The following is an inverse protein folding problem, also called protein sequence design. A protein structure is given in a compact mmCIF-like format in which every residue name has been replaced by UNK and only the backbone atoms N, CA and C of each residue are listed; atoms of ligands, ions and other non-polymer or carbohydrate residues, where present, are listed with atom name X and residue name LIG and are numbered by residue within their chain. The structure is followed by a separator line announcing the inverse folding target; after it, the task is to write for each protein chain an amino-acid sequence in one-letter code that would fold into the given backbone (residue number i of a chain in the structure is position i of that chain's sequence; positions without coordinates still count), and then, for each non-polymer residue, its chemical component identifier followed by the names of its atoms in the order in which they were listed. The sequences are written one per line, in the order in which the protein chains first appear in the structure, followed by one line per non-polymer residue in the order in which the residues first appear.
data_IF_815699761058
#
_entry.id   IF_815699761058
#
_cell.length_a   1.000
_cell.length_b   1.000
_cell.length_c   1.000
_cell.angle_alpha   90.00
_cell.angle_beta   90.00
_cell.angle_gamma   90.00
#
_symmetry.space_group_name_H-M   'P 1'
#
loop_
_entity.id
_entity.type
_entity.pdbx_description
1 polymer ?
#
# COMPACT_ATOMS: atom_id res chain seq x y z
N UNK A 1 -3.02 6.93 -3.94
CA UNK A 1 -2.85 8.49 -4.41
C UNK A 1 -0.94 8.46 -4.61
N UNK A 2 -0.47 9.55 -4.43
CA UNK A 2 0.62 10.02 -5.12
C UNK A 2 1.89 9.47 -3.50
N UNK A 3 1.31 9.28 -2.36
CA UNK A 3 1.77 8.92 -1.39
C UNK A 3 2.40 7.40 -1.82
N UNK A 4 1.21 6.96 -1.68
CA UNK A 4 1.13 5.02 -1.84
C UNK A 4 1.79 4.69 -3.46
N UNK A 5 1.87 5.49 -3.68
CA UNK A 5 2.68 5.12 -4.95
C UNK A 5 4.27 5.36 -5.15
N UNK A 6 4.42 6.43 -4.49
CA UNK A 6 5.77 6.26 -4.06
C UNK A 6 6.28 5.67 -3.34
N UNK A 7 5.69 5.06 -1.80
CA UNK A 7 6.10 3.92 -0.96
C UNK A 7 6.17 2.43 -1.79
N UNK A 8 5.25 2.52 -2.55
CA UNK A 8 5.06 1.37 -3.61
C UNK A 8 6.02 0.64 -4.69
N UNK A 9 6.39 1.86 -4.69
CA UNK A 9 7.97 1.50 -6.12
C UNK A 9 8.91 1.46 -5.02
N UNK A 10 9.04 2.59 -3.82
CA UNK A 10 10.26 2.00 -2.59
C UNK A 10 10.01 0.45 -2.47
N UNK A 11 9.30 0.06 -2.06
CA UNK A 11 9.51 -1.38 -1.80
C UNK A 11 10.05 -2.05 -3.27
N UNK A 12 9.55 -1.97 -4.38
CA UNK A 12 9.49 -2.67 -5.46
C UNK A 12 11.50 -2.51 -5.68
N UNK A 13 11.51 -1.49 -5.31
CA UNK A 13 13.22 -1.07 -5.61
C UNK A 13 13.94 -2.25 -4.45
N UNK A 14 13.23 -2.29 -2.92
CA UNK A 14 14.23 -2.78 -2.26
C UNK A 14 13.58 -4.44 -2.17
N UNK A 15 12.59 -5.16 -2.62
CA UNK A 15 11.78 -6.57 -3.23
C UNK A 15 12.40 -7.02 -4.09
N UNK A 16 11.69 -6.25 -5.35
CA UNK A 16 11.55 -7.33 -6.57
C UNK A 16 12.91 -7.18 -7.01
N UNK A 17 14.54 -6.49 -6.59
CA UNK A 17 15.57 -6.17 -7.03
C UNK A 17 16.32 -8.39 -6.95
N UNK A 18 17.37 -8.00 -8.20
CA UNK A 18 17.83 -9.30 -7.78
C UNK A 18 17.34 -10.83 -8.24
N UNK A 19 16.28 -10.67 -9.15
CA UNK A 19 16.28 -11.56 -9.92
C UNK A 19 15.36 -12.90 -9.30
N UNK A 20 14.34 -12.14 -8.38
CA UNK A 20 13.37 -13.15 -8.10
C UNK A 20 12.11 -13.80 -9.55
N UNK A 21 12.76 -13.07 -10.47
CA UNK A 21 11.61 -13.27 -11.34
C UNK A 21 10.21 -12.95 -11.78
N UNK A 22 9.76 -12.13 -10.79
CA UNK A 22 8.60 -11.11 -10.35
C UNK A 22 8.82 -9.74 -11.10
N UNK A 23 7.88 -9.63 -12.18
CA UNK A 23 7.90 -8.13 -12.71
C UNK A 23 6.85 -7.60 -12.07
N UNK A 24 6.96 -6.10 -11.65
CA UNK A 24 5.76 -5.29 -10.42
C UNK A 24 5.60 -4.51 -11.40
N UNK A 25 3.97 -3.74 -11.57
CA UNK A 25 3.75 -3.02 -11.98
C UNK A 25 2.81 -1.97 -11.29
N UNK A 26 3.08 -0.91 -10.71
CA UNK A 26 2.89 0.22 -9.74
C UNK A 26 2.09 0.94 -10.85
N UNK A 27 0.35 1.28 -10.43
CA UNK A 27 -0.31 2.16 -10.86
C UNK A 27 -0.76 2.80 -9.58
N UNK A 28 -1.08 3.74 -10.37
CA UNK A 28 -2.25 5.32 -9.51
C UNK A 28 -3.02 5.35 -9.58
N UNK A 29 -4.57 4.99 -8.76
CA UNK A 29 -5.77 5.71 -9.01
C UNK A 29 -5.95 7.09 -8.98
N UNK A 30 -4.97 7.50 -8.24
CA UNK A 30 -5.20 9.43 -8.07
C UNK A 30 -6.33 9.60 -6.91
N UNK A 31 -6.53 8.42 -6.04
CA UNK A 31 -7.28 8.95 -5.23
C UNK A 31 -8.83 9.00 -5.15
N UNK A 32 -10.09 8.93 -5.24
CA UNK A 32 -11.44 8.98 -5.15
C UNK A 32 -12.08 8.13 -4.30
N UNK A 33 -11.47 7.41 -3.51
CA UNK A 33 -11.48 6.17 -2.83
C UNK A 33 -11.96 4.98 -2.89
N UNK A 34 -12.14 4.23 -2.29
CA UNK A 34 -11.78 2.63 -2.72
C UNK A 34 -12.60 1.85 -4.04
N UNK A 35 -13.96 2.90 -4.21
CA UNK A 35 -14.33 2.24 -5.71
C UNK A 35 -13.94 2.80 -6.63
N UNK A 36 -13.42 3.82 -6.50
CA UNK A 36 -12.36 4.20 -7.75
C UNK A 36 -11.47 3.45 -7.90
N UNK A 37 -10.77 3.07 -6.98
CA UNK A 37 -9.48 2.02 -6.79
C UNK A 37 -9.49 1.04 -7.15
N UNK A 38 -10.56 0.31 -6.92
CA UNK A 38 -11.24 -1.26 -7.29
C UNK A 38 -11.39 -1.27 -8.91
N UNK A 39 -11.98 0.25 -9.27
CA UNK A 39 -12.59 0.32 -10.64
C UNK A 39 -11.66 0.77 -11.85
N UNK A 40 -10.37 1.17 -11.62
CA UNK A 40 -9.67 1.21 -11.98
C UNK A 40 -8.78 0.01 -12.43
N UNK A 41 -8.30 -0.42 -10.78
CA UNK A 41 -7.80 -1.71 -11.66
C UNK A 41 -8.13 -3.01 -12.12
N UNK A 42 -9.58 -3.22 -12.29
CA UNK A 42 -10.75 -3.60 -12.97
C UNK A 42 -10.47 -3.16 -14.49
N UNK A 43 -10.44 -2.13 -14.74
CA UNK A 43 -10.07 -1.81 -15.71
C UNK A 43 -8.66 -1.70 -16.84
N UNK A 44 -7.72 -1.83 -16.02
CA UNK A 44 -6.55 -2.41 -15.89
C UNK A 44 -6.43 -3.79 -16.08
N UNK A 45 -7.03 -4.53 -15.46
CA UNK A 45 -7.04 -6.08 -15.79
C UNK A 45 -7.55 -6.71 -17.19
N UNK A 46 -8.22 -5.81 -17.40
CA UNK A 46 -9.30 -5.88 -18.90
C UNK A 46 -8.52 -5.54 -20.35
N UNK A 47 -7.05 -4.91 -20.09
CA UNK A 47 -6.34 -4.38 -21.16
C UNK A 47 -4.92 -4.88 -21.32
N UNK A 48 -4.42 -5.44 -19.85
CA UNK A 48 -3.19 -6.29 -19.59
C UNK A 48 -3.74 -7.48 -19.03
N UNK A 49 -3.02 -8.57 -18.95
CA UNK A 49 -2.71 -9.82 -17.97
C UNK A 49 -1.74 -9.89 -16.63
N UNK A 50 -2.30 -10.15 -15.94
CA UNK A 50 -1.80 -10.05 -14.67
C UNK A 50 -1.76 -11.47 -13.87
N UNK A 51 -0.50 -11.92 -13.00
CA UNK A 51 -1.03 -13.05 -12.56
C UNK A 51 -1.48 -13.03 -11.04
N UNK A 52 -1.07 -12.05 -10.67
CA UNK A 52 -1.49 -11.27 -9.22
C UNK A 52 -2.05 -9.72 -9.06
N UNK A 53 -3.24 -9.39 -8.96
CA UNK A 53 -3.63 -7.98 -8.48
C UNK A 53 -3.96 -8.16 -7.36
N UNK A 54 -3.31 -6.43 -7.31
CA UNK A 54 -3.46 -6.11 -5.39
C UNK A 54 -4.01 -4.81 -5.48
N UNK A 55 -4.46 -4.41 -4.60
CA UNK A 55 -5.30 -2.72 -4.38
C UNK A 55 -5.04 -2.54 -2.97
N UNK A 56 -4.41 -1.55 -2.63
CA UNK A 56 -3.71 -1.11 -2.07
C UNK A 56 -5.02 0.24 -0.87
N UNK A 57 -5.65 0.15 -0.22
CA UNK A 57 -7.14 0.70 0.31
C UNK A 57 -6.98 1.39 1.76
N UNK A 58 -7.65 2.44 1.95
CA UNK A 58 -7.70 3.00 3.47
C UNK A 58 -9.03 2.24 3.80
N UNK A 59 -9.28 1.96 5.68
CA UNK A 59 -10.04 1.24 5.36
C UNK A 59 -11.04 2.52 6.40
N UNK A 60 -10.42 3.40 6.05
CA UNK A 60 -11.62 4.75 7.22
C UNK A 60 -12.82 4.24 6.81
N UNK A 61 -13.13 4.44 5.27
CA UNK A 61 -14.54 4.20 5.16
C UNK A 61 -14.64 2.82 4.46
N UNK A 62 -15.70 2.11 5.43
CA UNK A 62 -15.79 0.90 5.67
C UNK A 62 -15.78 -0.12 4.28
N UNK A 63 -15.21 -1.03 3.70
CA UNK A 63 -15.79 -1.55 2.48
C UNK A 63 -16.82 -2.33 2.23
N UNK A 64 -17.98 -1.53 1.33
CA UNK A 64 -19.17 -2.46 1.11
C UNK A 64 -19.31 -4.18 0.88
N UNK A 65 -19.74 -4.73 0.87
CA UNK A 65 -19.86 -5.96 0.29
C UNK A 65 -20.11 -5.91 -1.38
N UNK A 66 -20.71 -5.17 -1.76
CA UNK A 66 -20.33 -4.68 -3.18
C UNK A 66 -19.11 -4.34 -4.17
N UNK A 67 -18.61 -3.77 -3.21
CA UNK A 67 -16.87 -3.48 -3.07
C UNK A 67 -16.06 -4.65 -3.15
N UNK A 68 -16.37 -5.59 -2.16
CA UNK A 68 -15.50 -6.72 -2.03
C UNK A 68 -15.63 -7.61 -3.04
N UNK A 69 -17.30 -7.69 -3.24
CA UNK A 69 -17.62 -8.95 -4.78
C UNK A 69 -17.03 -8.46 -6.01
N UNK A 70 -17.29 -7.14 -6.16
CA UNK A 70 -16.04 -6.71 -7.05
C UNK A 70 -14.88 -7.19 -7.67
N UNK A 71 -14.42 -6.64 -6.41
CA UNK A 71 -12.85 -7.12 -6.44
C UNK A 71 -12.85 -8.59 -6.10
N UNK A 72 -13.56 -9.24 -5.83
CA UNK A 72 -13.19 -10.74 -6.06
C UNK A 72 -13.89 -11.43 -6.88
N UNK A 73 -14.49 -10.89 -7.55
CA UNK A 73 -14.64 -10.97 -9.41
C UNK A 73 -13.95 -10.55 -9.99
N UNK A 74 -13.08 -9.34 -9.76
CA UNK A 74 -12.30 -9.39 -10.87
C UNK A 74 -10.55 -9.56 -10.13
N UNK A 75 -10.44 -10.57 -9.46
CA UNK A 75 -9.29 -11.43 -8.72
C UNK A 75 -8.25 -10.37 -8.19
N UNK A 76 -8.70 -9.34 -7.22
CA UNK A 76 -8.42 -8.38 -6.86
C UNK A 76 -7.72 -8.73 -5.22
N UNK A 77 -6.92 -8.68 -4.99
CA UNK A 77 -6.73 -9.00 -3.31
C UNK A 77 -6.61 -7.50 -2.57
N UNK A 78 -7.46 -7.55 -2.02
CA UNK A 78 -7.66 -6.00 -1.29
C UNK A 78 -6.76 -6.07 -0.19
N UNK A 79 -6.15 -5.24 0.16
CA UNK A 79 -4.87 -5.16 1.45
C UNK A 79 -5.11 -3.76 2.10
N UNK A 80 -5.75 -3.76 3.35
CA UNK A 80 -6.39 -2.63 3.76
C UNK A 80 -5.47 -1.75 4.65
N UNK A 81 -5.04 -0.57 4.59
CA UNK A 81 -4.32 0.42 5.68
C UNK A 81 -4.69 0.92 6.42
N UNK A 82 -4.96 0.66 7.93
CA UNK A 82 -5.72 1.08 9.38
C UNK A 82 -5.20 2.48 9.82
N UNK A 83 -5.90 3.59 10.25
CA UNK A 83 -7.12 4.07 9.31
C UNK A 83 -7.31 4.28 7.79
N UNK A 84 -5.65 4.14 7.51
CA UNK A 84 -5.53 5.03 6.20
C UNK A 84 -4.29 5.06 5.91
N UNK A 85 -3.30 5.10 5.00
CA UNK A 85 -2.19 4.69 4.63
C UNK A 85 -0.97 5.31 6.02
N UNK A 86 -1.05 6.66 6.38
CA UNK A 86 -0.55 7.35 7.20
C UNK A 86 -0.54 6.30 8.32
N UNK A 87 -1.57 5.85 9.06
CA UNK A 87 -1.70 4.90 9.87
C UNK A 87 -0.75 3.86 9.77
N UNK A 88 -0.63 3.47 8.29
CA UNK A 88 0.01 2.36 7.99
C UNK A 88 1.28 2.31 8.38
N UNK A 89 1.85 3.64 8.20
CA UNK A 89 3.64 4.20 8.37
C UNK A 89 4.04 4.64 9.31
N UNK A 90 2.50 4.53 10.22
CA UNK A 90 2.74 4.93 11.69
C UNK A 90 3.26 3.51 12.31
N UNK A 91 1.99 2.75 11.89
CA UNK A 91 2.43 1.39 13.15
C UNK A 91 3.61 0.82 12.00
N UNK A 92 4.52 1.19 11.04
CA UNK A 92 5.80 0.31 10.91
C UNK A 92 6.73 1.34 11.20
N UNK A 93 6.53 2.62 11.89
CA UNK A 93 7.66 2.82 12.82
C UNK A 93 7.50 2.70 14.59
N UNK A 94 6.21 1.66 14.73
CA UNK A 94 6.24 1.16 16.00
C UNK A 94 5.36 2.08 17.02
N UNK A 95 4.86 3.14 15.87
CA UNK A 95 3.66 3.91 16.89
C UNK A 95 2.10 3.71 16.78
N UNK A 96 1.14 4.13 17.62
CA UNK A 96 -0.07 3.29 17.26
C UNK A 96 -0.72 4.18 16.45
N UNK A 97 -1.38 4.06 15.41
CA UNK A 97 -2.43 4.75 14.93
C UNK A 97 -3.10 5.42 15.33
N UNK A 98 -3.65 6.75 15.20
CA UNK A 98 -5.17 7.43 15.52
C UNK A 98 -6.38 7.01 14.78
N UNK A 99 -7.09 6.96 15.60
CA UNK A 99 -8.50 6.71 15.58
C UNK A 99 -8.64 6.88 13.77
N UNK A 100 -8.06 8.32 13.64
CA UNK A 100 -8.90 9.52 12.79
C UNK A 100 -7.87 9.32 11.21
N UNK A 101 -8.04 9.46 10.34
CA UNK A 101 -7.07 9.72 8.99
C UNK A 101 -5.86 11.46 9.38
N UNK A 102 -7.17 12.03 9.81
CA UNK A 102 -6.29 13.57 9.93
C UNK A 102 -5.44 13.66 10.81
N UNK A 103 -5.52 12.95 11.81
CA UNK A 103 -4.64 13.00 13.32
C UNK A 103 -3.23 11.81 12.82
N UNK A 104 -3.41 11.04 11.86
CA UNK A 104 -2.58 10.20 10.98
C UNK A 104 -1.64 11.18 10.62
N UNK A 105 -2.24 12.12 9.61
CA UNK A 105 -1.68 12.34 8.99
C UNK A 105 -0.49 13.61 9.59
N UNK A 106 -0.99 13.97 10.42
CA UNK A 106 -0.31 15.64 11.97
C UNK A 106 0.21 14.50 11.81
N UNK A 107 0.12 13.36 13.03
CA UNK A 107 1.28 12.59 13.79
C UNK A 107 2.26 12.27 12.97
N UNK A 108 2.12 11.61 11.72
CA UNK A 108 3.51 11.03 11.02
C UNK A 108 4.08 12.81 10.40
N UNK A 109 3.40 13.67 10.07
CA UNK A 109 4.03 14.86 9.39
C UNK A 109 5.12 15.66 10.11
N UNK A 110 4.33 15.48 11.48
CA UNK A 110 5.64 16.12 12.91
C UNK A 110 6.70 14.90 13.34
N UNK A 111 6.61 13.82 13.19
CA UNK A 111 7.43 13.21 13.18
C UNK A 111 8.01 12.70 11.81
N UNK A 112 8.11 12.88 11.12
CA UNK A 112 9.05 12.49 9.78
C UNK A 112 9.68 14.18 9.38
N UNK A 113 8.62 15.00 9.17
CA UNK A 113 8.72 16.13 8.71
C UNK A 113 9.33 16.45 7.44
N UNK A 114 8.95 15.09 6.37
CA UNK A 114 9.41 15.15 5.10
C UNK A 114 8.03 15.13 4.01
N UNK A 115 8.38 14.78 2.84
CA UNK A 115 7.02 14.84 1.77
C UNK A 115 7.44 13.60 1.45
N UNK A 116 6.23 12.70 1.58
CA UNK A 116 5.79 11.20 1.35
C UNK A 116 5.30 10.94 0.17
N UNK A 117 5.29 12.01 -1.02
CA UNK A 117 5.13 11.90 -2.43
C UNK A 117 6.48 11.52 -3.05
N UNK A 118 7.30 11.90 -2.40
CA UNK A 118 9.35 11.62 -2.72
C UNK A 118 9.78 10.62 -2.49
N UNK A 119 9.45 9.69 -3.21
CA UNK A 119 10.92 8.26 -2.79
C UNK A 119 11.73 8.22 -1.85
N UNK A 120 12.84 9.52 -2.05
CA UNK A 120 13.52 9.69 -1.06
C UNK A 120 13.19 9.68 0.29
N UNK A 121 12.12 10.04 0.62
CA UNK A 121 11.53 10.31 2.24
C UNK A 121 11.63 8.71 2.55
N UNK A 122 11.21 7.66 1.91
CA UNK A 122 11.23 6.44 2.22
C UNK A 122 12.61 5.74 2.48
N UNK A 123 13.25 5.91 1.37
CA UNK A 123 14.44 5.69 1.71
C UNK A 123 15.23 5.71 3.08
N UNK A 124 14.90 7.33 3.29
CA UNK A 124 15.57 7.60 4.64
C UNK A 124 15.01 7.00 5.80
N UNK A 125 13.93 6.61 6.27
CA UNK A 125 12.96 6.55 6.97
C UNK A 125 12.51 5.10 7.06
N UNK A 126 12.06 4.67 5.90
CA UNK A 126 11.73 3.14 5.36
C UNK A 126 12.88 2.60 5.12
N UNK A 127 13.77 2.01 5.73
CA UNK A 127 14.75 1.11 5.09
C UNK A 127 14.40 0.01 5.01
N UNK A 128 15.11 -1.23 4.50
CA UNK A 128 14.74 -2.56 4.72
C UNK A 128 14.95 -2.96 5.82
N UNK A 129 16.21 -2.83 6.83
CA UNK A 129 15.44 -3.56 8.31
C UNK A 129 14.40 -3.25 9.10
N UNK A 130 13.67 -1.70 8.36
CA UNK A 130 12.44 -1.64 9.58
C UNK A 130 11.48 -2.15 9.20
N UNK A 131 11.48 -2.42 7.55
CA UNK A 131 9.94 -2.93 6.79
C UNK A 131 9.98 -4.29 7.33
N UNK A 132 11.39 -5.30 7.44
CA UNK A 132 11.52 -6.55 7.68
C UNK A 132 11.20 -6.57 9.04
N UNK A 133 11.27 -5.82 9.86
CA UNK A 133 11.14 -5.83 11.47
C UNK A 133 9.55 -6.00 11.50
N UNK A 134 8.96 -5.13 10.52
CA UNK A 134 7.54 -4.19 10.99
C UNK A 134 6.40 -5.92 10.54
N UNK A 135 7.33 -6.31 9.27
CA UNK A 135 5.91 -6.97 8.91
C UNK A 135 5.69 -8.43 9.72
N UNK A 136 6.84 -8.61 10.61
CA UNK A 136 6.68 -9.59 11.73
C UNK A 136 5.35 -9.60 12.57
N UNK A 137 5.03 -8.07 12.66
CA UNK A 137 3.65 -7.67 13.65
C UNK A 137 2.76 -7.02 12.75
N UNK A 138 3.17 -6.97 11.17
CA UNK A 138 1.90 -6.04 10.88
C UNK A 138 1.65 -6.76 9.54
N UNK A 139 0.32 -7.98 9.52
CA UNK A 139 -0.02 -8.72 8.31
C UNK A 139 -0.40 -8.22 7.35
N UNK A 140 -0.87 -7.06 6.99
CA UNK A 140 -0.72 -6.31 5.53
C UNK A 140 0.23 -5.54 5.45
N UNK A 141 1.03 -5.24 5.88
CA UNK A 141 2.87 -4.97 5.24
C UNK A 141 3.36 -6.27 4.75
N UNK A 142 3.41 -7.66 5.47
CA UNK A 142 3.66 -8.66 5.17
C UNK A 142 3.00 -9.41 3.61
N UNK A 143 1.78 -9.04 3.82
CA UNK A 143 1.26 -9.91 2.56
C UNK A 143 1.55 -9.32 1.33
N UNK A 144 1.79 -7.73 1.49
CA UNK A 144 2.01 -6.84 0.95
C UNK A 144 3.56 -7.02 -0.03
N UNK A 145 4.57 -7.05 1.08
CA UNK A 145 5.80 -7.39 0.76
C UNK A 145 6.14 -8.67 -0.07
N UNK A 146 5.25 -9.61 0.24
CA UNK A 146 5.14 -10.97 -0.32
C UNK A 146 4.83 -11.55 -1.66
N UNK A 147 3.75 -10.08 -2.27
CA UNK A 147 3.60 -9.75 -3.55
C UNK A 147 4.70 -9.71 -4.22
N UNK A 148 5.37 -8.42 -3.70
CA UNK A 148 6.58 -8.23 -4.47
C UNK A 148 7.59 -9.31 -4.50
N UNK A 149 7.74 -10.00 -3.31
CA UNK A 149 8.43 -11.16 -3.41
C UNK A 149 8.34 -12.41 -4.03
N UNK A 150 7.30 -12.32 -4.85
CA UNK A 150 6.86 -13.41 -5.62
C UNK A 150 5.79 -14.29 -4.85
N UNK A 151 5.70 -14.06 -3.67
CA UNK A 151 4.73 -14.93 -2.92
C UNK A 151 3.55 -15.14 -2.63
#
# INVERSE_FOLDING_TARGET
GDSEEAFLKHLRELYCSGGAGVAVTVRNAHGKGPENVIDHATRLARIASFDKRVALLDTDIPWTDKLKKEARKAKINMIGSIPCFEGLLLAILGKYPAAQCADCKKAISLLLGVDLTERQSYAKHFPKPVLDAARLKIVELDQLLAVFEGR
#
